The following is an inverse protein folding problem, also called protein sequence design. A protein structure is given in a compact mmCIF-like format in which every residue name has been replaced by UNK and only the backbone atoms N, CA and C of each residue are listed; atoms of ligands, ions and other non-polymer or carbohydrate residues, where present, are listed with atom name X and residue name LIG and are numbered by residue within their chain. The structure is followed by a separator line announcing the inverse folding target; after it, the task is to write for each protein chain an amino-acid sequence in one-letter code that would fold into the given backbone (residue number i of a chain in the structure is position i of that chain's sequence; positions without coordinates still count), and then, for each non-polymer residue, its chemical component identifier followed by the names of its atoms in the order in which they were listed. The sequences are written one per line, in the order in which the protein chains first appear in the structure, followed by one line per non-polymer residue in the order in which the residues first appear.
data_IF_597518697875
#
_entry.id   IF_597518697875
#
_cell.length_a   1.000
_cell.length_b   1.000
_cell.length_c   1.000
_cell.angle_alpha   90.00
_cell.angle_beta   90.00
_cell.angle_gamma   90.00
#
_symmetry.space_group_name_H-M   'P 1'
#
loop_
_entity.id
_entity.type
_entity.pdbx_description
1 polymer ?
#
# COMPACT_ATOMS: atom_id res chain seq x y z
N UNK A 1 7.21 -12.54 -5.30
CA UNK A 1 6.95 -11.29 -4.43
C UNK A 1 5.80 -11.87 -3.38
N UNK A 2 6.60 -11.64 -2.08
CA UNK A 2 6.00 -12.04 -0.96
C UNK A 2 4.36 -11.89 -0.77
N UNK A 3 3.92 -12.61 -0.53
CA UNK A 3 2.83 -12.54 -0.14
C UNK A 3 2.09 -11.70 1.31
N UNK A 4 1.17 -10.91 1.07
CA UNK A 4 0.67 -10.47 2.58
C UNK A 4 0.52 -11.16 3.64
N UNK A 5 1.69 -10.74 4.73
CA UNK A 5 1.10 -11.02 5.81
C UNK A 5 -0.16 -10.59 6.83
N UNK A 6 -1.49 -11.73 6.65
CA UNK A 6 -2.65 -11.35 7.50
C UNK A 6 -2.24 -10.72 8.88
N UNK A 7 -2.88 -9.45 9.19
CA UNK A 7 -2.76 -8.77 10.50
C UNK A 7 -1.41 -7.96 10.60
N UNK A 8 -1.14 -7.88 9.52
CA UNK A 8 -0.25 -6.75 9.56
C UNK A 8 -0.85 -5.22 8.64
N UNK A 9 -0.16 -4.80 8.62
CA UNK A 9 -0.23 -3.56 7.93
C UNK A 9 0.63 -3.14 7.01
N UNK A 10 0.09 -2.34 6.04
CA UNK A 10 0.62 -2.20 4.85
C UNK A 10 0.33 -0.75 4.36
N UNK A 11 1.06 -0.24 3.40
CA UNK A 11 1.11 1.26 2.43
C UNK A 11 0.30 1.29 1.47
N UNK A 12 -0.64 1.92 1.36
CA UNK A 12 -1.43 1.76 0.01
C UNK A 12 -1.32 2.86 -0.93
N UNK A 13 -1.76 2.87 -1.78
CA UNK A 13 -2.39 4.07 -2.80
C UNK A 13 -2.96 3.95 -3.71
N UNK A 14 -3.69 5.13 -4.28
CA UNK A 14 -4.55 4.85 -5.53
C UNK A 14 -3.99 5.54 -6.62
N UNK A 15 -3.72 3.83 -7.74
CA UNK A 15 -3.46 4.80 -9.04
C UNK A 15 -4.00 5.68 -10.19
N UNK A 16 -3.44 6.89 -10.34
CA UNK A 16 -3.77 7.52 -10.72
C UNK A 16 -4.68 7.60 -12.28
N UNK A 17 -3.85 6.54 -12.73
CA UNK A 17 -4.16 5.67 -14.12
C UNK A 17 -5.28 4.90 -14.01
N UNK A 18 -5.45 3.95 -12.92
CA UNK A 18 -6.72 2.46 -13.25
C UNK A 18 -7.19 2.84 -12.28
N UNK A 19 -7.32 3.90 -11.22
CA UNK A 19 -8.28 4.32 -9.80
C UNK A 19 -7.99 3.17 -8.81
N UNK A 20 -7.05 2.23 -8.92
CA UNK A 20 -6.97 0.71 -8.45
C UNK A 20 -6.07 1.24 -6.86
N UNK A 21 -6.01 0.73 -5.73
CA UNK A 21 -5.44 0.67 -4.77
C UNK A 21 -4.39 -0.51 -5.03
N UNK A 22 -3.10 -0.44 -4.50
CA UNK A 22 -1.94 -1.06 -4.36
C UNK A 22 -1.38 -0.53 -3.58
N UNK A 23 -0.01 -1.76 -3.34
CA UNK A 23 0.81 -1.74 -2.43
C UNK A 23 2.02 -0.67 -2.43
N UNK A 24 2.07 -0.26 -1.80
CA UNK A 24 3.78 0.67 -2.41
C UNK A 24 4.87 -0.04 -1.85
N UNK A 25 4.93 -0.39 -0.31
CA UNK A 25 6.11 -1.61 -0.11
C UNK A 25 5.76 -2.71 0.19
N UNK A 26 6.54 -3.55 -0.13
CA UNK A 26 6.16 -5.04 0.33
C UNK A 26 6.49 -4.92 1.46
N UNK A 27 7.20 -4.30 2.68
CA UNK A 27 7.43 -4.33 3.89
C UNK A 27 6.35 -4.03 4.93
N UNK A 28 5.44 -4.89 5.78
CA UNK A 28 4.99 -4.60 6.65
C UNK A 28 5.34 -3.14 7.84
N UNK A 29 4.20 -2.38 7.50
CA UNK A 29 4.35 -1.03 8.40
C UNK A 29 3.82 -1.88 10.17
N UNK A 30 4.75 -1.55 11.12
CA UNK A 30 5.00 -2.01 12.44
C UNK A 30 3.86 -1.19 13.09
N UNK A 31 2.58 -1.93 13.78
CA UNK A 31 1.97 -0.89 14.66
C UNK A 31 2.98 -0.42 15.82
N UNK A 32 3.12 0.90 16.30
CA UNK A 32 3.85 1.75 16.69
C UNK A 32 5.07 2.22 16.65
N UNK A 33 5.67 2.34 14.93
CA UNK A 33 6.80 2.88 14.11
C UNK A 33 5.77 3.59 13.43
N UNK A 34 6.28 5.61 13.83
CA UNK A 34 5.98 6.60 12.81
C UNK A 34 6.61 5.58 11.50
N UNK A 35 5.78 5.46 10.16
CA UNK A 35 6.56 5.56 9.23
C UNK A 35 6.99 6.74 8.62
N UNK A 36 8.19 7.21 8.82
CA UNK A 36 8.54 8.05 7.73
C UNK A 36 8.57 8.04 6.34
N UNK A 37 7.53 8.23 5.96
CA UNK A 37 7.23 8.41 4.45
C UNK A 37 8.15 9.44 4.28
N UNK A 38 9.60 9.02 3.10
CA UNK A 38 10.58 10.20 2.94
C UNK A 38 10.14 10.71 2.16
N UNK A 39 9.21 11.54 1.74
CA UNK A 39 9.13 12.29 0.56
C UNK A 39 8.02 12.25 -0.45
N UNK A 40 7.73 12.58 -1.84
CA UNK A 40 6.70 12.05 -3.05
C UNK A 40 8.15 10.94 -3.39
N UNK A 41 7.16 10.10 -3.97
CA UNK A 41 8.00 8.41 -3.95
C UNK A 41 7.63 7.97 -5.81
N UNK A 42 7.96 7.88 -6.48
CA UNK A 42 7.72 7.36 -7.64
C UNK A 42 7.21 5.83 -7.85
N UNK A 43 6.32 5.40 -8.25
CA UNK A 43 5.69 4.61 -8.16
C UNK A 43 5.26 3.69 -8.96
N UNK A 44 5.57 2.41 -9.35
CA UNK A 44 4.82 1.85 -10.78
C UNK A 44 3.55 0.94 -10.29
N UNK A 45 2.02 1.14 -10.38
CA UNK A 45 1.19 0.66 -10.33
C UNK A 45 1.31 -1.09 -10.70
N UNK A 46 0.92 -1.69 -9.47
CA UNK A 46 0.92 -3.59 -9.73
C UNK A 46 -0.07 -3.81 -10.55
N UNK A 47 -1.32 -3.04 -11.20
CA UNK A 47 -2.22 -3.05 -11.81
C UNK A 47 -2.08 -2.73 -12.93
N UNK A 48 -2.04 -1.65 -13.72
CA UNK A 48 -1.61 -1.36 -14.71
C UNK A 48 -0.17 -0.76 -15.50
N UNK A 49 0.74 -0.97 -14.75
CA UNK A 49 2.11 -0.70 -15.30
C UNK A 49 2.02 0.87 -15.30
N UNK A 50 1.22 1.66 -14.84
CA UNK A 50 1.37 3.09 -15.22
C UNK A 50 2.81 3.74 -13.96
N UNK A 51 3.67 4.70 -14.37
CA UNK A 51 4.70 5.27 -13.25
C UNK A 51 3.97 6.65 -12.64
N UNK A 52 3.65 6.66 -11.77
CA UNK A 52 3.58 8.03 -11.09
C UNK A 52 3.91 8.26 -9.84
N UNK A 53 3.95 10.00 -9.31
CA UNK A 53 4.81 10.26 -8.33
C UNK A 53 3.62 10.39 -7.47
N UNK A 54 3.36 10.01 -6.34
CA UNK A 54 2.75 10.02 -4.90
C UNK A 54 3.44 10.29 -4.05
N UNK A 55 2.58 11.79 -3.47
CA UNK A 55 2.54 12.10 -2.45
C UNK A 55 2.98 11.72 -0.82
N UNK A 56 2.99 11.46 0.29
CA UNK A 56 2.74 10.92 1.44
C UNK A 56 1.52 11.57 2.06
N UNK A 57 0.35 12.61 1.67
CA UNK A 57 -0.52 12.32 1.88
C UNK A 57 -1.49 11.65 1.20
N UNK A 58 -1.05 10.63 0.12
CA UNK A 58 -1.88 10.41 -1.05
C UNK A 58 -1.49 9.02 -0.61
N UNK A 59 -0.77 8.53 0.64
CA UNK A 59 -0.60 7.11 0.68
C UNK A 59 -1.46 6.52 1.91
N UNK A 60 -1.98 5.82 2.03
CA UNK A 60 -2.58 5.52 3.11
C UNK A 60 -2.63 4.12 4.15
N UNK A 61 -2.39 4.02 4.93
CA UNK A 61 -1.88 2.80 6.15
C UNK A 61 -3.36 2.19 6.11
N UNK A 62 -2.56 0.58 5.74
CA UNK A 62 -4.42 -0.30 5.89
C UNK A 62 -4.08 -1.64 6.14
N UNK A 63 -4.58 -2.34 7.06
CA UNK A 63 -4.39 -3.57 7.39
C UNK A 63 -4.72 -4.57 6.62
N UNK A 64 -3.69 -5.68 6.43
CA UNK A 64 -4.80 -6.91 5.87
C UNK A 64 -5.64 -7.70 6.57
N UNK A 65 -7.02 -7.42 7.26
CA UNK A 65 -7.90 -8.14 7.70
C UNK A 65 -7.80 -9.62 6.74
N UNK A 66 -7.87 -10.44 7.75
CA UNK A 66 -8.23 -11.68 7.25
C UNK A 66 -9.53 -11.84 6.82
N UNK A 67 -10.07 -11.81 5.43
CA UNK A 67 -11.37 -11.74 5.29
C UNK A 67 -11.87 -12.75 5.80
N UNK A 68 -13.07 -12.92 7.03
CA UNK A 68 -13.78 -13.72 7.26
C UNK A 68 -14.60 -14.24 6.17
N UNK A 69 -14.23 -15.59 5.74
CA UNK A 69 -14.88 -16.07 4.68
C UNK A 69 -16.29 -16.23 5.75
N UNK A 70 -17.60 -15.37 5.38
CA UNK A 70 -18.67 -15.28 6.08
C UNK A 70 -19.37 -16.57 5.53
N UNK A 71 -19.43 -17.72 5.99
CA UNK A 71 -19.85 -19.17 5.92
C UNK A 71 -21.48 -18.98 5.63
#
# INVERSE_FOLDING_TARGET
MARPVVGKSYLFVICKSCSKHFRVVDDPVFEGKQVEIKGPQTLKCRGCGAVAEYQTAEMQIASIEKRKKTR
#
